data_IF_187394072939
#
_entry.id   IF_187394072939
#
_cell.length_a   1.000
_cell.length_b   1.000
_cell.length_c   1.000
_cell.angle_alpha   90.00
_cell.angle_beta   90.00
_cell.angle_gamma   90.00
#
_symmetry.space_group_name_H-M   'P 1'
#
loop_
_entity.id
_entity.type
_entity.pdbx_description
1 polymer ?
#
# COMPACT_ATOMS: atom_id res chain seq x y z
N UNK A 1 11.99 -12.79 15.50
CA UNK A 1 11.42 -13.90 15.33
C UNK A 1 9.86 -12.84 14.52
N UNK A 2 10.61 -12.45 13.01
CA UNK A 2 9.64 -11.51 12.64
C UNK A 2 7.97 -11.99 12.29
N UNK A 3 7.07 -11.40 12.43
CA UNK A 3 5.43 -11.08 12.75
C UNK A 3 4.81 -11.35 10.99
N UNK A 4 4.71 -12.92 11.13
CA UNK A 4 4.35 -13.10 9.48
C UNK A 4 2.95 -12.27 9.56
N UNK A 5 2.67 -11.02 8.97
CA UNK A 5 1.84 -10.56 8.30
C UNK A 5 0.88 -11.13 7.72
N UNK A 6 -0.33 -11.87 7.92
CA UNK A 6 -0.38 -12.70 7.01
C UNK A 6 -1.56 -12.01 5.89
N UNK A 7 -1.67 -10.69 5.61
CA UNK A 7 -2.47 -9.81 4.90
C UNK A 7 -0.85 -8.57 4.25
N UNK A 8 -1.36 -8.93 2.78
CA UNK A 8 -0.29 -8.64 2.23
C UNK A 8 -1.09 -6.60 2.19
N UNK A 9 0.23 -5.80 2.08
CA UNK A 9 -0.44 -4.11 2.46
C UNK A 9 -0.97 -3.66 1.82
N UNK A 10 -1.45 -4.01 0.23
CA UNK A 10 -2.95 -3.39 -0.23
C UNK A 10 -4.28 -4.17 0.73
N UNK A 11 -4.19 -5.23 1.44
CA UNK A 11 -5.23 -5.59 2.01
C UNK A 11 -5.38 -5.03 3.45
N UNK A 12 -4.28 -4.28 4.32
CA UNK A 12 -4.31 -3.98 5.11
C UNK A 12 -4.82 -2.18 5.28
N UNK A 13 -4.74 -1.69 4.53
CA UNK A 13 -4.83 -0.32 3.53
C UNK A 13 -6.38 -0.42 3.48
N UNK A 14 -6.23 -1.35 2.51
CA UNK A 14 -8.15 -1.77 2.47
C UNK A 14 -8.81 -1.59 3.68
N UNK A 15 -8.83 -2.37 4.45
CA UNK A 15 -9.20 -2.49 5.85
C UNK A 15 -9.40 -1.35 6.62
N UNK A 16 -8.15 -0.54 6.65
CA UNK A 16 -7.98 0.95 6.98
C UNK A 16 -9.41 1.99 6.61
N UNK A 17 -9.04 1.75 5.29
CA UNK A 17 -9.90 2.95 4.58
C UNK A 17 -11.58 2.60 5.02
N UNK A 18 -11.88 1.10 4.82
CA UNK A 18 -13.24 0.78 4.80
C UNK A 18 -13.45 0.87 6.65
N UNK A 19 -12.67 0.89 7.47
CA UNK A 19 -12.86 1.16 8.95
C UNK A 19 -12.65 2.48 9.49
N UNK A 20 -12.81 3.87 8.64
CA UNK A 20 -12.48 5.15 8.17
C UNK A 20 -10.96 5.29 8.94
N UNK A 21 -9.96 4.34 9.10
CA UNK A 21 -8.59 5.11 9.67
C UNK A 21 -7.74 5.08 8.31
N UNK A 22 -8.21 5.49 7.95
CA UNK A 22 -7.49 5.82 6.47
C UNK A 22 -6.14 6.88 6.38
N UNK A 23 -6.76 7.87 7.77
CA UNK A 23 -5.23 9.08 7.93
C UNK A 23 -4.21 7.97 8.65
N UNK A 24 -4.15 6.62 8.80
CA UNK A 24 -3.16 6.17 8.97
C UNK A 24 -2.42 5.19 8.16
N UNK A 25 -2.94 5.21 6.78
CA UNK A 25 -2.54 4.37 5.63
C UNK A 25 -0.98 5.14 5.25
N UNK A 26 -1.47 6.35 5.04
CA UNK A 26 0.23 6.68 5.02
C UNK A 26 1.12 6.27 5.29
N UNK A 27 1.12 6.30 6.89
CA UNK A 27 1.90 5.75 7.94
C UNK A 27 2.70 4.15 7.54
N UNK A 28 1.51 3.59 7.67
CA UNK A 28 1.18 1.86 7.52
C UNK A 28 2.20 1.87 5.95
N UNK A 29 2.24 2.58 5.19
CA UNK A 29 2.97 2.30 3.71
C UNK A 29 4.28 3.10 3.94
N UNK A 30 4.39 4.37 4.61
CA UNK A 30 5.77 4.33 4.93
C UNK A 30 7.06 3.28 5.93
N UNK A 31 6.10 2.62 7.03
CA UNK A 31 6.76 1.57 7.80
C UNK A 31 7.32 0.20 6.76
N UNK A 32 6.22 0.45 6.15
CA UNK A 32 6.52 -1.04 4.84
C UNK A 32 8.05 -0.57 4.08
N UNK A 33 7.70 0.62 3.54
CA UNK A 33 9.04 1.36 2.89
C UNK A 33 10.17 0.69 3.77
N UNK A 34 10.59 1.47 4.79
CA UNK A 34 11.61 1.34 5.47
C UNK A 34 11.56 -0.32 5.63
N UNK A 35 10.97 -0.94 5.94
CA UNK A 35 10.92 -2.37 5.72
C UNK A 35 12.03 -3.16 4.90
N UNK A 36 11.99 -2.73 4.13
CA UNK A 36 12.44 -2.93 2.46
C UNK A 36 13.53 -1.73 2.35
N UNK A 37 14.17 -1.60 3.19
CA UNK A 37 15.33 0.04 2.95
C UNK A 37 14.90 0.80 2.07
N UNK A 38 13.89 1.15 1.87
CA UNK A 38 13.80 2.06 1.43
C UNK A 38 13.13 3.43 2.13
N UNK A 39 13.68 4.72 1.62
CA UNK A 39 13.91 5.58 2.50
C UNK A 39 11.77 6.27 2.22
N UNK A 40 11.17 6.67 3.04
CA UNK A 40 9.61 6.36 2.99
C UNK A 40 9.52 8.16 2.60
N UNK A 41 10.71 9.67 2.56
CA UNK A 41 10.73 10.52 2.71
C UNK A 41 10.41 10.68 1.13
N UNK A 42 11.19 9.96 0.41
CA UNK A 42 11.95 10.21 -1.49
C UNK A 42 10.40 10.04 -1.89
N UNK A 43 9.21 9.19 -0.97
CA UNK A 43 8.02 8.63 -2.08
C UNK A 43 6.94 10.08 -1.69
N UNK A 44 6.09 10.13 -2.84
CA UNK A 44 4.46 10.38 -2.54
C UNK A 44 3.92 9.36 -2.83
N UNK A 45 2.86 9.04 -1.84
CA UNK A 45 1.59 8.09 -1.48
C UNK A 45 0.70 8.40 -1.80
N UNK A 46 0.06 7.85 -2.62
CA UNK A 46 -1.11 8.44 -3.22
C UNK A 46 -2.28 6.78 -3.71
N UNK A 47 -3.76 7.50 -2.86
CA UNK A 47 -4.50 5.58 -2.28
C UNK A 47 -5.56 6.21 -3.36
N UNK A 48 -5.63 4.95 -4.11
CA UNK A 48 -7.08 4.75 -5.34
C UNK A 48 -8.26 4.12 -5.09
N UNK A 49 -9.33 4.62 -4.79
CA UNK A 49 -10.50 4.22 -4.64
C UNK A 49 -10.74 3.52 -5.53
N UNK A 50 -10.58 1.72 -5.85
CA UNK A 50 -11.35 1.73 -6.64
C UNK A 50 -12.58 0.09 -6.24
N UNK A 51 -13.95 0.03 -7.24
CA UNK A 51 -14.51 -0.87 -6.84
C UNK A 51 -13.38 -2.49 -6.45
N UNK A 52 -13.71 -3.29 -5.25
CA UNK A 52 -13.31 -5.06 -5.45
C UNK A 52 -13.21 -5.53 -6.45
N UNK A 53 -12.15 -6.28 -7.00
CA UNK A 53 -12.48 -7.15 -8.25
C UNK A 53 -13.79 -7.92 -7.97
N UNK A 54 -14.24 -8.74 -8.83
CA UNK A 54 -15.24 -9.87 -8.18
C UNK A 54 -14.48 -11.08 -7.85
N UNK A 55 -15.01 -11.66 -6.80
CA UNK A 55 -14.65 -12.51 -6.29
C UNK A 55 -13.84 -11.95 -4.93
N UNK A 56 -13.47 -10.72 -4.84
CA UNK A 56 -12.96 -10.43 -3.63
C UNK A 56 -13.95 -10.05 -2.30
N UNK A 57 -13.30 -10.27 -1.07
CA UNK A 57 -14.72 -10.06 0.21
C UNK A 57 -14.72 -8.68 0.35
N UNK A 58 -14.24 -8.13 0.27
CA UNK A 58 -14.04 -6.56 0.43
C UNK A 58 -14.69 -5.72 -0.50
N UNK A 59 -15.32 -4.84 -0.46
CA UNK A 59 -16.45 -3.88 -1.02
C UNK A 59 -15.51 -2.83 -2.26
N UNK A 60 -14.41 -2.16 -1.50
CA UNK A 60 -13.53 -1.86 -2.03
C UNK A 60 -12.03 -2.27 -2.20
N UNK A 61 -11.57 -1.65 -3.09
CA UNK A 61 -9.80 -2.07 -3.12
C UNK A 61 -9.25 -0.34 -2.69
N UNK A 62 -8.07 -0.64 -2.19
CA UNK A 62 -7.14 0.47 -2.19
C UNK A 62 -6.04 -0.23 -3.09
N UNK A 63 -5.68 0.54 -4.34
CA UNK A 63 -4.61 1.09 -4.96
C UNK A 63 -3.32 1.62 -4.26
N UNK A 64 -2.42 1.21 -4.25
CA UNK A 64 -1.07 2.48 -3.40
C UNK A 64 -0.58 2.67 -5.27
N UNK A 65 -0.61 3.84 -5.46
CA UNK A 65 0.73 4.55 -6.03
C UNK A 65 2.00 5.11 -5.35
N UNK A 66 3.26 4.67 -5.92
CA UNK A 66 3.82 5.46 -5.33
C UNK A 66 4.90 6.23 -6.00
N UNK A 67 4.82 7.64 -6.14
CA UNK A 67 5.72 8.52 -6.67
C UNK A 67 6.83 9.02 -6.21
N UNK A 68 8.16 8.90 -6.56
CA UNK A 68 9.25 9.19 -6.17
C UNK A 68 9.30 10.89 -6.67
N UNK A 69 9.59 11.59 -5.54
CA UNK A 69 9.85 13.16 -5.52
C UNK A 69 10.57 13.68 -6.19
N UNK A 70 11.61 12.96 -6.64
CA UNK A 70 12.77 13.22 -7.77
C UNK A 70 12.61 13.42 -9.30
N UNK A 71 11.02 13.03 -9.43
CA UNK A 71 10.80 12.98 -10.77
C UNK A 71 10.68 11.69 -11.00
N UNK A 72 11.51 10.73 -10.58
CA UNK A 72 11.93 9.38 -11.37
C UNK A 72 11.24 8.38 -11.63
N UNK A 73 11.18 7.45 -12.69
CA UNK A 73 9.93 6.29 -12.26
C UNK A 73 10.08 5.60 -10.52
N UNK A 74 9.10 4.91 -10.03
CA UNK A 74 9.13 4.13 -9.33
C UNK A 74 9.71 3.06 -9.97
N UNK A 75 10.49 2.17 -9.00
CA UNK A 75 10.63 0.94 -9.56
C UNK A 75 9.56 -0.16 -9.50
N UNK A 76 9.44 -0.56 -10.78
CA UNK A 76 7.97 -1.46 -11.55
C UNK A 76 7.76 -2.70 -10.07
N UNK A 77 9.03 -3.44 -9.73
CA UNK A 77 8.68 -4.41 -8.74
C UNK A 77 8.11 -3.80 -7.37
N UNK A 78 8.95 -2.69 -6.72
CA UNK A 78 8.13 -1.92 -5.87
C UNK A 78 6.82 -1.71 -5.70
N UNK A 79 6.10 -1.19 -6.71
CA UNK A 79 4.81 -0.69 -7.10
C UNK A 79 4.13 -2.12 -7.23
N UNK A 80 4.65 -2.90 -8.01
CA UNK A 80 3.85 -3.89 -7.48
C UNK A 80 3.81 -4.56 -6.22
N UNK A 81 5.00 -4.71 -5.42
CA UNK A 81 4.67 -5.56 -4.38
C UNK A 81 4.00 -4.74 -3.65
N UNK A 82 3.55 -3.26 -3.20
CA UNK A 82 2.41 -2.50 -2.49
C UNK A 82 1.68 -3.02 -2.77
N UNK A 83 1.08 -3.27 -3.85
CA UNK A 83 -0.24 -3.77 -4.84
C UNK A 83 -0.69 -5.53 -4.67
N UNK A 84 0.41 -5.83 -4.16
CA UNK A 84 0.25 -7.71 -4.06
C UNK A 84 -1.25 -7.73 -3.32
N UNK A 85 -1.76 -8.99 -4.20
CA UNK A 85 -2.93 -9.68 -3.38
C UNK A 85 -2.40 -11.20 -3.62
N UNK A 86 -2.89 -11.42 -2.20
CA UNK A 86 -2.66 -13.16 -1.70
C UNK A 86 -3.65 -13.78 -2.40
#
# INVERSE_FOLDING_TARGET
>A
MGRINPYTLQMQITRMFEQGQSFFATTKVHEWLKERNHNPLDYDIIFHQKPAPPGSKEVIAIEIELRRKDGQPVDPWLQEQANLHA
#
